data_IF_670772204560
#
_entry.id   IF_670772204560
#
_cell.length_a   1.000
_cell.length_b   1.000
_cell.length_c   1.000
_cell.angle_alpha   90.00
_cell.angle_beta   90.00
_cell.angle_gamma   90.00
#
_symmetry.space_group_name_H-M   'P 1'
#
loop_
_entity.id
_entity.type
_entity.pdbx_description
1 polymer ?
#
# COMPACT_ATOMS: atom_id res chain seq x y z
N UNK A 1 24.85 13.24 -8.06
CA UNK A 1 24.11 12.55 -7.32
C UNK A 1 22.49 13.06 -8.42
N UNK A 2 21.77 12.16 -8.65
CA UNK A 2 20.35 12.44 -8.93
C UNK A 2 19.28 12.91 -7.62
N UNK A 3 18.95 14.49 -7.72
CA UNK A 3 18.14 15.08 -6.85
C UNK A 3 16.68 14.32 -6.68
N UNK A 4 16.17 13.59 -6.12
CA UNK A 4 15.09 13.25 -5.72
C UNK A 4 14.45 14.50 -5.18
N UNK A 5 13.07 14.66 -5.87
CA UNK A 5 12.55 15.78 -5.91
C UNK A 5 11.27 15.42 -4.39
N UNK A 6 10.56 15.86 -3.43
CA UNK A 6 10.25 15.26 -2.50
C UNK A 6 10.25 14.49 -1.73
N UNK A 7 11.51 14.37 -1.21
CA UNK A 7 12.25 13.00 -0.26
C UNK A 7 11.39 12.79 0.95
N UNK A 8 10.90 13.79 1.62
CA UNK A 8 9.50 13.59 2.80
C UNK A 8 8.62 12.73 2.07
N UNK A 9 7.89 12.93 0.99
CA UNK A 9 6.64 11.99 0.42
C UNK A 9 7.34 10.40 -0.30
N UNK A 10 8.86 10.13 -0.27
CA UNK A 10 8.97 9.10 -0.23
C UNK A 10 9.42 8.53 1.16
N UNK A 11 9.91 9.00 2.17
CA UNK A 11 9.90 8.49 3.50
C UNK A 11 8.39 8.10 3.76
N UNK A 12 7.09 9.13 3.98
CA UNK A 12 6.11 9.09 4.41
C UNK A 12 5.13 8.16 3.26
N UNK A 13 5.33 7.55 2.08
CA UNK A 13 4.30 6.43 1.44
C UNK A 13 5.41 5.64 2.06
N UNK A 14 6.29 5.46 2.13
CA UNK A 14 7.31 3.87 2.91
C UNK A 14 6.79 3.37 4.15
N UNK A 15 6.88 4.77 4.96
CA UNK A 15 6.03 4.86 6.18
C UNK A 15 4.90 4.45 6.32
N UNK A 16 4.02 4.69 5.32
CA UNK A 16 2.31 4.36 5.70
C UNK A 16 2.19 3.14 5.23
N UNK A 17 2.83 2.53 4.06
CA UNK A 17 2.82 0.96 3.73
C UNK A 17 3.61 0.27 4.70
N UNK A 18 4.85 0.52 5.26
CA UNK A 18 5.14 -0.67 6.26
C UNK A 18 4.48 -0.49 7.67
N UNK A 19 3.62 0.85 7.87
CA UNK A 19 2.78 0.56 8.93
C UNK A 19 1.55 -0.05 8.26
N UNK A 20 1.06 -0.26 7.36
CA UNK A 20 -0.07 -0.80 6.99
C UNK A 20 0.00 -2.68 7.02
N UNK A 21 1.41 -2.74 7.08
CA UNK A 21 1.38 -4.15 6.70
C UNK A 21 1.71 -4.43 8.33
N UNK A 22 2.44 -3.67 9.18
CA UNK A 22 2.28 -4.36 10.61
C UNK A 22 1.40 -4.05 11.60
N UNK A 23 0.05 -3.37 10.61
CA UNK A 23 -0.99 -3.38 11.42
C UNK A 23 -1.90 -5.03 10.89
N UNK A 24 -1.78 -5.20 9.76
CA UNK A 24 -2.49 -6.34 9.23
C UNK A 24 -1.49 -7.32 10.42
N UNK A 25 -0.11 -7.51 10.52
CA UNK A 25 1.15 -8.57 11.36
C UNK A 25 0.23 -8.98 12.55
N UNK A 26 -0.41 -7.23 13.27
CA UNK A 26 -0.48 -7.29 14.89
C UNK A 26 -2.39 -7.27 15.09
N UNK A 27 -2.89 -7.26 14.32
CA UNK A 27 -4.12 -7.80 13.88
C UNK A 27 -4.06 -8.96 13.78
N UNK A 28 -3.70 -10.23 13.02
CA UNK A 28 -4.01 -11.43 12.25
C UNK A 28 -4.58 -12.23 13.59
N UNK A 29 -4.04 -12.15 14.88
CA UNK A 29 -4.75 -12.87 15.46
C UNK A 29 -6.32 -12.70 16.21
N UNK A 30 -6.63 -11.27 15.75
CA UNK A 30 -7.92 -10.94 16.26
C UNK A 30 -8.76 -11.29 14.82
N UNK A 31 -8.49 -10.97 13.93
CA UNK A 31 -9.23 -11.56 12.45
C UNK A 31 -9.64 -12.88 12.32
N UNK A 32 -10.63 -13.60 11.48
CA UNK A 32 -10.63 -14.75 11.37
C UNK A 32 -9.69 -15.27 10.28
N UNK A 33 -9.67 -16.50 10.31
CA UNK A 33 -8.49 -17.20 9.43
C UNK A 33 -8.48 -16.42 7.57
N UNK A 34 -9.96 -16.51 7.34
CA UNK A 34 -10.32 -15.81 5.97
C UNK A 34 -11.00 -14.26 6.06
N UNK A 35 -10.28 -13.82 5.07
CA UNK A 35 -11.08 -12.22 5.48
C UNK A 35 -11.68 -12.25 4.14
N UNK A 36 -12.52 -11.49 3.41
CA UNK A 36 -13.15 -10.87 1.71
C UNK A 36 -11.75 -10.22 1.52
N UNK A 37 -11.49 -9.64 -0.08
CA UNK A 37 -10.40 -9.56 -1.06
C UNK A 37 -10.38 -8.03 -1.22
N UNK A 38 -11.90 -7.63 -1.10
CA UNK A 38 -12.81 -6.75 -1.93
C UNK A 38 -13.92 -5.61 -0.62
N UNK A 39 -14.29 -4.68 -1.16
CA UNK A 39 -15.20 -3.74 -0.10
C UNK A 39 -16.49 -4.36 -0.28
N UNK A 40 -17.01 -5.38 0.22
CA UNK A 40 -18.08 -5.84 0.43
C UNK A 40 -18.57 -7.41 0.56
N UNK A 41 -19.16 -7.86 1.17
CA UNK A 41 -19.34 -8.85 1.77
C UNK A 41 -19.36 -10.04 1.07
N UNK A 42 -18.44 -11.08 1.11
CA UNK A 42 -18.08 -12.40 -0.12
C UNK A 42 -19.56 -12.95 0.02
N UNK A 43 -19.70 -13.42 -1.24
CA UNK A 43 -20.65 -13.75 -1.26
C UNK A 43 -20.29 -15.06 -1.92
N UNK A 44 -19.39 -15.65 -2.65
CA UNK A 44 -18.70 -16.74 -2.80
C UNK A 44 -17.19 -16.82 -1.47
N UNK A 45 -16.65 -18.23 -2.30
CA UNK A 45 -15.47 -18.75 -1.60
C UNK A 45 -14.36 -18.07 -1.84
N UNK A 46 -14.62 -17.76 -3.50
CA UNK A 46 -13.29 -17.32 -4.04
C UNK A 46 -12.60 -15.71 -3.80
N UNK A 47 -13.77 -15.24 -3.27
CA UNK A 47 -13.87 -13.73 -2.60
C UNK A 47 -13.07 -13.54 -1.03
N UNK A 48 -12.73 -15.16 -0.46
CA UNK A 48 -12.06 -15.09 0.26
C UNK A 48 -10.73 -15.43 0.27
N UNK A 49 -9.46 -14.77 1.11
CA UNK A 49 -8.33 -14.72 1.46
C UNK A 49 -7.59 -15.20 2.66
N UNK A 50 -6.79 -15.60 2.96
CA UNK A 50 -6.04 -15.59 4.14
C UNK A 50 -6.38 -14.71 4.51
N UNK A 51 -5.91 -13.79 6.11
CA UNK A 51 -5.84 -12.67 6.88
C UNK A 51 -4.80 -11.78 5.95
N UNK A 52 -3.46 -13.02 5.98
CA UNK A 52 -2.13 -12.67 5.43
C UNK A 52 -2.38 -11.86 4.52
N UNK A 53 -2.97 -11.82 3.37
CA UNK A 53 -3.36 -11.66 2.52
C UNK A 53 -3.67 -9.96 2.18
N UNK A 54 -4.23 -9.55 3.54
CA UNK A 54 -3.99 -7.79 3.24
C UNK A 54 -2.66 -7.29 3.75
N UNK A 55 -1.79 -8.11 3.83
CA UNK A 55 -0.50 -7.66 3.71
C UNK A 55 -0.30 -7.40 1.75
N UNK A 56 -1.03 -7.52 0.77
CA UNK A 56 -0.44 -6.88 -0.32
C UNK A 56 -0.93 -5.79 -0.41
N UNK A 57 -1.99 -5.31 -0.48
CA UNK A 57 -1.64 -3.54 -0.67
C UNK A 57 -0.70 -2.76 -0.30
N UNK A 58 -0.18 -3.21 0.69
CA UNK A 58 1.15 -2.42 1.67
C UNK A 58 2.22 -2.81 0.94
N UNK A 59 2.46 -4.34 0.50
CA UNK A 59 3.61 -4.28 -0.11
C UNK A 59 3.14 -4.05 -1.33
N UNK A 60 2.30 -3.99 -1.93
CA UNK A 60 2.22 -3.71 -3.84
C UNK A 60 2.75 -2.40 -3.94
N UNK A 61 2.25 -1.17 -2.40
CA UNK A 61 2.46 0.39 -2.33
C UNK A 61 3.80 0.37 -2.32
N UNK A 62 4.67 -0.26 -1.13
CA UNK A 62 5.78 -0.17 -1.42
C UNK A 62 6.56 -0.51 -2.22
N UNK A 63 6.60 -1.48 -3.15
CA UNK A 63 7.03 -1.68 -5.00
C UNK A 63 6.59 -0.49 -5.71
N UNK A 64 5.60 0.13 -5.81
CA UNK A 64 5.53 1.13 -6.61
C UNK A 64 6.22 2.24 -6.06
N UNK A 65 6.32 2.78 -4.77
CA UNK A 65 7.48 3.35 -4.14
C UNK A 65 8.58 3.05 -4.57
N UNK A 66 9.04 2.08 -4.50
CA UNK A 66 10.66 1.61 -5.28
C UNK A 66 10.48 1.73 -6.56
N UNK A 67 9.61 1.54 -7.30
CA UNK A 67 9.55 1.47 -8.80
C UNK A 67 9.37 3.01 -9.34
N UNK A 68 8.82 3.46 -8.57
CA UNK A 68 8.76 5.62 -9.16
C UNK A 68 10.12 5.74 -8.63
N UNK A 69 10.42 5.43 -7.25
CA UNK A 69 11.85 5.97 -7.17
C UNK A 69 13.09 5.76 -8.09
N UNK A 70 13.27 4.56 -8.67
CA UNK A 70 13.70 4.27 -9.56
C UNK A 70 14.05 4.81 -10.79
N UNK A 71 12.79 4.96 -11.13
CA UNK A 71 11.96 5.47 -12.62
C UNK A 71 12.76 6.99 -12.40
N UNK A 72 12.41 7.98 -11.43
CA UNK A 72 12.94 9.19 -10.83
C UNK A 72 14.40 9.51 -11.22
N UNK A 73 15.25 8.61 -10.97
CA UNK A 73 16.51 8.16 -11.01
C UNK A 73 17.16 8.56 -12.68
N UNK A 74 16.33 7.83 -13.62
CA UNK A 74 16.83 7.88 -14.98
C UNK A 74 15.81 8.97 -15.50
N UNK A 75 15.27 9.90 -15.01
CA UNK A 75 14.56 10.84 -15.81
C UNK A 75 15.14 12.17 -15.40
N UNK A 76 15.23 13.13 -16.96
CA UNK A 76 15.52 14.63 -17.26
C UNK A 76 14.77 15.53 -16.17
N UNK A 77 13.69 15.56 -16.69
CA UNK A 77 12.41 16.31 -16.35
C UNK A 77 11.93 16.11 -15.20
N UNK A 78 11.69 17.26 -14.53
CA UNK A 78 11.22 17.28 -13.06
C UNK A 78 10.29 17.44 -12.62
N UNK A 79 9.17 17.31 -13.87
CA UNK A 79 7.88 17.16 -13.58
C UNK A 79 6.83 15.94 -13.42
N UNK A 80 7.64 15.09 -14.10
CA UNK A 80 7.73 13.19 -14.25
C UNK A 80 7.98 12.80 -12.84
N UNK A 81 9.32 13.54 -12.19
CA UNK A 81 9.94 12.85 -11.11
C UNK A 81 8.67 13.02 -10.07
N UNK A 82 8.80 14.60 -10.19
CA UNK A 82 7.21 14.81 -8.94
C UNK A 82 6.31 14.48 -8.84
N UNK A 83 5.88 13.95 -10.66
CA UNK A 83 4.08 13.24 -10.72
C UNK A 83 4.70 11.66 -10.03
N UNK A 84 5.76 11.11 -10.28
CA UNK A 84 6.16 9.52 -10.13
C UNK A 84 6.53 9.20 -8.08
N UNK A 85 6.84 10.51 -7.49
CA UNK A 85 6.82 10.35 -6.42
C UNK A 85 5.51 11.01 -5.41
N UNK A 86 5.02 11.80 -6.31
CA UNK A 86 3.55 12.07 -5.49
C UNK A 86 2.43 10.58 -5.50
N UNK A 87 3.03 9.94 -6.84
CA UNK A 87 1.42 9.04 -7.21
C UNK A 87 1.81 7.51 -5.87
N UNK A 88 3.22 7.41 -5.88
CA UNK A 88 3.33 6.52 -4.46
C UNK A 88 2.67 7.10 -3.21
N UNK A 89 2.47 8.47 -3.14
CA UNK A 89 2.25 8.97 -1.90
C UNK A 89 0.67 8.32 -2.02
N UNK A 90 0.20 8.54 -2.91
CA UNK A 90 -1.61 8.11 -3.21
C UNK A 90 -1.51 6.84 -2.87
N UNK A 91 -0.73 6.13 -4.25
CA UNK A 91 -0.86 4.34 -3.40
C UNK A 91 -0.66 4.24 -2.81
N UNK A 92 0.00 4.66 -1.50
CA UNK A 92 0.52 4.13 -0.28
C UNK A 92 -0.78 4.33 1.01
N UNK A 93 -1.45 5.70 0.61
CA UNK A 93 -2.70 6.10 0.79
C UNK A 93 -3.92 5.37 0.74
N UNK A 94 -4.34 4.69 -0.69
CA UNK A 94 -5.11 4.17 -1.00
C UNK A 94 -4.92 2.68 -0.53
N UNK A 95 -3.76 2.02 -0.34
CA UNK A 95 -3.39 0.40 0.47
C UNK A 95 -4.01 0.58 1.86
N UNK A 96 -3.31 2.18 2.56
CA UNK A 96 -3.76 2.06 3.85
C UNK A 96 -5.20 1.97 3.91
N UNK A 97 -5.97 3.02 3.23
CA UNK A 97 -7.37 2.72 3.30
C UNK A 97 -8.41 1.70 2.94
N UNK A 98 -7.41 1.02 2.01
CA UNK A 98 -7.98 -0.46 1.20
C UNK A 98 -8.04 -1.57 2.75
N UNK A 99 -6.84 -1.46 3.16
CA UNK A 99 -6.83 -2.72 4.24
C UNK A 99 -7.41 -2.33 5.39
N UNK A 100 -7.93 -0.76 5.84
CA UNK A 100 -8.42 -0.67 6.79
C UNK A 100 -9.74 -0.89 6.69
N UNK A 101 -10.38 -0.55 5.31
CA UNK A 101 -11.52 -0.37 4.88
C UNK A 101 -12.32 -2.01 5.11
N UNK A 102 -11.30 -3.23 4.74
CA UNK A 102 -11.67 -4.64 4.76
C UNK A 102 -11.68 -4.67 6.45
N UNK A 103 -10.83 -4.54 7.38
CA UNK A 103 -10.80 -4.51 8.32
C UNK A 103 -12.26 -4.46 9.11
N UNK A 104 -12.34 -2.71 8.82
CA UNK A 104 -13.79 -2.87 9.80
C UNK A 104 -14.91 -3.46 9.02
N UNK A 105 -14.93 -4.02 7.24
CA UNK A 105 -16.09 -4.56 7.54
C UNK A 105 -16.38 -6.02 8.32
N UNK A 106 -15.30 -6.36 8.76
CA UNK A 106 -15.54 -7.80 9.50
C UNK A 106 -15.62 -7.78 10.76
N UNK A 107 -15.16 -6.03 11.11
CA UNK A 107 -15.58 -5.93 13.21
C UNK A 107 -17.25 -5.08 12.85
#
# INVERSE_FOLDING_TARGET
MPQIPYKNYVVAASAVSVLTIAVVILVNGLLPPQVPIFYGLPESEEQLAPTLGLVIPGTFALAICGLNVLAAMFLTDEFLKKTLIASSLVAAFFAAVTTLKIIWLIH
#
